data_IF_474098224958
#
_entry.id   IF_474098224958
#
_cell.length_a   1.000
_cell.length_b   1.000
_cell.length_c   1.000
_cell.angle_alpha   90.00
_cell.angle_beta   90.00
_cell.angle_gamma   90.00
#
_symmetry.space_group_name_H-M   'P 1'
#
loop_
_entity.id
_entity.type
_entity.pdbx_description
1 polymer ?
#
# COMPACT_ATOMS: atom_id res chain seq x y z
N UNK A 1 22.70 5.65 -12.82
CA UNK A 1 21.88 4.30 -13.04
C UNK A 1 21.86 4.32 -13.88
N UNK A 2 21.82 2.95 -14.92
CA UNK A 2 20.91 2.34 -15.90
C UNK A 2 19.41 3.47 -16.20
N UNK A 3 19.31 3.45 -17.12
CA UNK A 3 17.91 4.07 -16.75
C UNK A 3 16.95 3.15 -16.36
N UNK A 4 17.04 1.53 -16.62
CA UNK A 4 15.89 0.47 -16.70
C UNK A 4 15.84 0.71 -14.83
N UNK A 5 16.85 0.88 -14.46
CA UNK A 5 17.10 0.50 -12.60
C UNK A 5 15.91 1.76 -11.94
N UNK A 6 16.18 3.14 -12.65
CA UNK A 6 15.59 4.58 -12.20
C UNK A 6 13.78 3.98 -12.31
N UNK A 7 13.39 3.26 -14.08
CA UNK A 7 12.00 3.14 -13.93
C UNK A 7 11.37 1.62 -12.65
N UNK A 8 12.41 1.01 -12.29
CA UNK A 8 12.42 0.01 -11.02
C UNK A 8 12.40 0.32 -10.04
N UNK A 9 12.87 1.26 -10.16
CA UNK A 9 13.16 1.92 -8.11
C UNK A 9 11.97 3.24 -8.31
N UNK A 10 11.45 3.67 -9.39
CA UNK A 10 10.04 4.54 -9.19
C UNK A 10 9.14 3.22 -8.99
N UNK A 11 9.26 2.15 -9.14
CA UNK A 11 7.89 1.65 -8.90
C UNK A 11 7.95 1.12 -7.70
N UNK A 12 8.52 0.92 -6.64
CA UNK A 12 9.03 0.57 -5.18
C UNK A 12 8.91 -0.77 -4.84
N UNK A 13 10.01 -1.83 -5.80
CA UNK A 13 9.47 -3.24 -5.93
C UNK A 13 9.47 -3.76 -4.92
N UNK A 14 9.99 -3.58 -3.78
CA UNK A 14 10.18 -4.33 -2.10
C UNK A 14 8.45 -4.41 -1.66
N UNK A 15 8.39 -2.60 -1.84
CA UNK A 15 6.60 -2.77 -1.46
C UNK A 15 5.54 -3.59 -2.25
N UNK A 16 5.72 -3.41 -3.64
CA UNK A 16 5.24 -3.82 -4.59
C UNK A 16 5.22 -5.60 -4.39
N UNK A 17 6.65 -6.31 -4.14
CA UNK A 17 6.51 -7.57 -3.44
C UNK A 17 5.61 -7.88 -2.04
N UNK A 18 5.65 -7.30 -1.59
CA UNK A 18 4.92 -7.19 0.00
C UNK A 18 3.61 -6.97 -0.33
N UNK A 19 2.87 -6.38 -1.44
CA UNK A 19 1.70 -6.31 -1.81
C UNK A 19 1.13 -7.27 -2.65
N UNK A 20 1.81 -7.97 -2.97
CA UNK A 20 1.70 -9.29 -4.01
C UNK A 20 1.16 -10.61 -2.83
N UNK A 21 2.54 -10.59 -2.15
CA UNK A 21 2.14 -11.42 -0.88
C UNK A 21 1.36 -11.44 -0.60
N UNK A 22 0.80 -10.57 0.16
CA UNK A 22 -0.47 -10.30 0.59
C UNK A 22 -2.10 -10.37 -0.24
N UNK A 23 -1.91 -10.55 -1.39
CA UNK A 23 -2.70 -10.62 -2.33
C UNK A 23 -2.83 -12.22 -2.87
N UNK A 24 -1.91 -12.89 -2.55
CA UNK A 24 -1.73 -14.29 -3.06
C UNK A 24 -1.86 -15.20 -1.71
N UNK A 25 -1.76 -14.76 -0.55
CA UNK A 25 -2.75 -15.44 0.35
C UNK A 25 -4.17 -14.88 0.17
N UNK A 26 -4.26 -13.80 0.38
CA UNK A 26 -5.91 -13.93 -0.25
C UNK A 26 -6.49 -14.57 -0.96
N UNK A 27 -5.92 -15.00 -1.93
CA UNK A 27 -6.71 -15.79 -3.07
C UNK A 27 -6.30 -17.30 -2.54
N UNK A 28 -5.41 -17.56 -1.93
CA UNK A 28 -5.21 -19.27 -1.11
C UNK A 28 -6.25 -19.41 -0.19
N UNK A 29 -6.96 -18.51 0.66
CA UNK A 29 -7.32 -18.10 1.21
C UNK A 29 -8.80 -18.51 1.00
N UNK A 30 -9.43 -17.68 -0.08
CA UNK A 30 -10.71 -18.12 -0.84
C UNK A 30 -11.42 -19.40 -1.06
N UNK A 31 -12.26 -19.98 -0.50
CA UNK A 31 -12.82 -21.58 -0.26
C UNK A 31 -13.65 -21.68 -1.49
N UNK A 32 -13.40 -21.23 -2.96
CA UNK A 32 -13.28 -21.64 -4.05
C UNK A 32 -12.35 -22.83 -4.76
N UNK A 33 -12.79 -23.27 -5.77
CA UNK A 33 -12.18 -24.15 -6.97
C UNK A 33 -11.34 -23.76 -7.28
N UNK A 34 -9.54 -23.90 -6.55
CA UNK A 34 -8.68 -23.37 -7.24
C UNK A 34 -8.55 -22.85 -8.79
N UNK A 35 -8.28 -21.86 -8.75
CA UNK A 35 -8.16 -21.21 -10.86
C UNK A 35 -6.59 -22.05 -10.89
N UNK A 36 -6.46 -21.70 -12.17
CA UNK A 36 -4.98 -22.38 -12.78
C UNK A 36 -4.57 -21.46 -12.24
N UNK A 37 -2.75 -21.90 -12.38
CA UNK A 37 -1.77 -21.14 -11.86
C UNK A 37 -1.83 -20.01 -12.84
N UNK A 38 -2.31 -20.16 -14.05
CA UNK A 38 -1.81 -18.92 -15.17
C UNK A 38 -2.68 -17.98 -14.75
N UNK A 39 -4.03 -18.12 -14.26
CA UNK A 39 -5.30 -17.11 -13.64
C UNK A 39 -4.45 -16.20 -12.67
N UNK A 40 -3.99 -17.15 -11.50
CA UNK A 40 -3.36 -16.33 -10.80
C UNK A 40 -1.99 -15.43 -10.78
N UNK A 41 -0.97 -16.08 -11.62
CA UNK A 41 -0.17 -15.04 -12.08
C UNK A 41 -0.77 -13.97 -13.05
N UNK A 42 -1.97 -14.02 -13.85
CA UNK A 42 -2.16 -13.10 -14.49
C UNK A 42 -2.84 -11.72 -13.64
N UNK A 43 -3.68 -12.39 -12.70
CA UNK A 43 -4.16 -11.72 -11.49
C UNK A 43 -3.51 -10.54 -10.77
N UNK A 44 -2.50 -11.48 -10.10
CA UNK A 44 -1.29 -10.56 -9.60
C UNK A 44 -0.26 -9.79 -10.38
N UNK A 45 -0.04 -10.17 -11.65
CA UNK A 45 0.51 -9.42 -12.75
C UNK A 45 -0.15 -8.09 -12.83
N UNK A 46 -1.79 -8.20 -12.92
CA UNK A 46 -2.88 -6.81 -12.84
C UNK A 46 -2.39 -5.87 -11.38
N UNK A 47 -2.49 -6.72 -10.19
CA UNK A 47 -2.60 -6.07 -9.34
C UNK A 47 -1.67 -5.34 -9.59
N UNK A 48 -0.21 -6.26 -9.63
CA UNK A 48 1.21 -5.06 -9.44
C UNK A 48 1.49 -3.93 -10.00
N UNK A 49 0.88 -4.44 -11.26
CA UNK A 49 1.19 -2.85 -12.44
C UNK A 49 0.21 -1.46 -12.16
N UNK A 50 -1.01 -1.89 -11.40
CA UNK A 50 -1.90 -0.83 -10.39
C UNK A 50 -1.28 -0.14 -9.44
N UNK A 51 -0.25 -1.22 -8.83
CA UNK A 51 0.43 -0.83 -7.42
C UNK A 51 1.65 -0.04 -7.75
N UNK A 52 2.32 -0.83 -8.68
CA UNK A 52 3.57 0.44 -9.20
C UNK A 52 3.24 1.26 -9.70
N UNK A 53 2.05 1.58 -10.55
CA UNK A 53 1.42 3.22 -10.79
C UNK A 53 1.38 3.98 -9.82
N UNK A 54 0.52 3.36 -8.66
CA UNK A 54 0.21 3.52 -7.87
C UNK A 54 1.67 4.82 -6.94
N UNK A 55 2.60 3.49 -6.65
CA UNK A 55 4.19 4.12 -6.78
C UNK A 55 4.50 4.91 -7.14
N UNK A 56 4.72 5.09 -8.34
CA UNK A 56 4.97 5.51 -9.13
C UNK A 56 4.23 7.46 -9.41
N UNK A 57 3.04 6.84 -9.20
CA UNK A 57 2.75 8.61 -9.42
C UNK A 57 2.87 8.75 -7.67
N UNK A 58 2.66 8.47 -6.87
CA UNK A 58 3.08 8.64 -5.03
C UNK A 58 5.00 9.87 -5.31
N UNK A 59 5.75 9.11 -6.29
CA UNK A 59 6.82 9.73 -6.08
C UNK A 59 6.99 11.44 -6.61
N UNK A 60 6.13 11.41 -8.35
CA UNK A 60 6.00 12.26 -9.52
C UNK A 60 5.33 13.46 -7.94
N UNK A 61 4.24 13.10 -7.55
CA UNK A 61 3.91 13.86 -6.18
C UNK A 61 4.96 14.69 -5.71
N UNK A 62 5.52 13.47 -4.88
CA UNK A 62 5.81 13.62 -3.79
C UNK A 62 7.53 14.18 -3.70
N UNK A 63 7.84 14.56 -4.99
CA UNK A 63 9.64 15.03 -5.58
C UNK A 63 9.83 16.13 -4.76
N UNK A 64 9.00 16.47 -4.61
CA UNK A 64 10.07 17.87 -4.24
C UNK A 64 10.19 17.52 -2.63
N UNK A 65 9.20 17.04 -1.64
CA UNK A 65 9.46 16.47 -0.33
C UNK A 65 10.54 15.31 -0.17
N UNK A 66 11.13 14.60 -1.23
CA UNK A 66 11.85 13.79 -1.27
C UNK A 66 13.18 14.25 -1.43
N UNK A 67 13.21 15.11 -2.37
CA UNK A 67 14.24 16.06 -2.55
C UNK A 67 15.03 16.86 -0.93
N UNK A 68 14.12 16.82 0.38
CA UNK A 68 14.79 17.67 1.47
C UNK A 68 14.62 16.04 2.65
N UNK A 69 14.79 15.04 2.32
CA UNK A 69 14.06 14.14 2.98
C UNK A 69 15.49 13.23 2.85
N UNK A 70 16.39 12.85 3.82
CA UNK A 70 17.48 11.85 3.98
C UNK A 70 16.98 10.65 3.72
N UNK A 71 16.16 10.00 3.61
CA UNK A 71 15.35 8.48 3.14
C UNK A 71 14.64 8.28 2.20
N UNK A 72 14.66 9.62 0.91
CA UNK A 72 14.00 9.96 -0.36
C UNK A 72 14.83 10.33 -1.50
N UNK A 73 16.00 11.32 -0.76
CA UNK A 73 16.71 12.09 -1.91
C UNK A 73 17.87 11.63 -2.44
N UNK A 74 17.48 10.04 -2.41
CA UNK A 74 18.08 9.19 -3.39
C UNK A 74 17.64 8.63 -4.79
N UNK A 75 16.13 8.87 -4.47
CA UNK A 75 15.30 8.46 -5.55
C UNK A 75 15.47 9.07 -6.69
N UNK A 76 15.07 8.50 -8.17
CA UNK A 76 15.27 8.98 -9.18
C UNK A 76 15.00 10.17 -9.69
N UNK A 77 13.67 10.73 -9.26
CA UNK A 77 13.03 12.06 -9.54
C UNK A 77 13.79 13.44 -8.20
N UNK A 78 14.44 12.84 -7.48
CA UNK A 78 15.15 14.00 -6.74
C UNK A 78 16.35 13.97 -7.70
N UNK A 79 16.73 12.53 -8.17
CA UNK A 79 18.32 12.96 -8.16
C UNK A 79 18.66 13.50 -9.94
N UNK A 80 17.65 13.54 -10.43
CA UNK A 80 17.40 14.50 -11.89
C UNK A 80 17.49 13.07 -13.07
N UNK A 81 17.43 11.79 -12.36
CA UNK A 81 17.67 10.58 -13.43
C UNK A 81 16.25 10.06 -14.34
N UNK A 82 15.54 10.69 -13.74
CA UNK A 82 14.05 10.98 -14.63
C UNK A 82 13.23 12.25 -14.97
N UNK A 83 13.12 12.63 -16.26
CA UNK A 83 11.82 13.64 -16.22
C UNK A 83 10.56 13.55 -15.60
N UNK A 84 9.92 14.28 -14.82
CA UNK A 84 8.68 13.98 -14.36
C UNK A 84 7.76 13.56 -15.28
N UNK A 85 8.01 13.95 -16.67
CA UNK A 85 7.05 13.86 -17.86
C UNK A 85 7.00 12.57 -18.29
N UNK A 86 8.21 11.66 -18.18
CA UNK A 86 8.83 10.42 -18.30
C UNK A 86 8.01 9.53 -17.16
N UNK A 87 8.46 9.73 -15.67
CA UNK A 87 7.60 9.01 -14.86
C UNK A 87 5.94 8.87 -15.48
N UNK A 88 5.64 10.06 -15.09
CA UNK A 88 4.14 10.46 -15.27
C UNK A 88 3.78 9.02 -16.66
N UNK A 89 4.27 9.77 -17.62
CA UNK A 89 3.61 8.83 -18.72
C UNK A 89 3.88 7.04 -18.38
N UNK A 90 5.02 6.96 -18.25
CA UNK A 90 4.96 5.17 -17.68
C UNK A 90 4.23 5.09 -16.43
N UNK A 91 4.14 5.86 -15.40
CA UNK A 91 3.10 5.57 -14.26
C UNK A 91 1.51 5.25 -14.86
N UNK A 92 1.11 6.21 -15.68
CA UNK A 92 0.24 6.11 -16.49
C UNK A 92 -0.35 4.69 -17.48
N UNK A 93 0.54 4.77 -18.15
CA UNK A 93 0.96 3.14 -19.23
C UNK A 93 0.64 2.26 -18.63
N UNK A 94 1.31 1.57 -17.67
CA UNK A 94 1.21 0.79 -16.31
C UNK A 94 -0.32 0.43 -16.23
N UNK A 95 -0.34 1.84 -15.20
CA UNK A 95 -1.48 1.56 -14.43
C UNK A 95 -2.87 0.97 -15.43
N UNK A 96 -2.65 1.66 -16.69
CA UNK A 96 -4.13 1.15 -17.70
C UNK A 96 -3.42 -0.01 -18.15
N UNK A 97 -2.65 -0.76 -18.16
CA UNK A 97 -2.00 -2.23 -18.29
C UNK A 97 -2.59 -3.10 -17.44
N UNK A 98 -2.14 -2.67 -16.66
CA UNK A 98 -2.83 -3.45 -15.32
C UNK A 98 -4.52 -3.33 -15.19
N UNK A 99 -4.97 -2.52 -15.03
CA UNK A 99 -6.17 -2.37 -15.11
C UNK A 99 -7.25 -3.03 -16.24
N UNK A 100 -6.41 -3.04 -17.46
CA UNK A 100 -6.79 -3.59 -18.87
C UNK A 100 -6.55 -4.85 -18.34
N UNK A 101 -5.54 -5.42 -18.24
CA UNK A 101 -5.35 -6.57 -17.38
C UNK A 101 -6.77 -7.71 -16.43
N UNK A 102 -6.98 -6.85 -15.42
CA UNK A 102 -8.05 -7.11 -14.44
C UNK A 102 -9.15 -7.04 -15.06
N UNK A 103 -10.05 -6.39 -16.24
CA UNK A 103 -11.00 -6.17 -17.07
C UNK A 103 -11.21 -7.44 -17.80
N UNK A 104 -10.62 -7.50 -18.74
CA UNK A 104 -10.48 -8.72 -19.92
C UNK A 104 -10.32 -10.07 -19.18
N UNK A 105 -8.91 -10.41 -17.94
CA UNK A 105 -8.78 -11.51 -17.88
C UNK A 105 -9.56 -12.09 -16.67
N UNK A 106 -9.90 -11.03 -15.34
CA UNK A 106 -9.95 -11.49 -13.93
C UNK A 106 -11.46 -11.23 -13.83
N UNK A 107 -11.86 -10.21 -13.48
CA UNK A 107 -13.02 -9.48 -13.36
C UNK A 107 -13.35 -8.34 -12.72
N UNK A 108 -14.16 -7.50 -12.96
CA UNK A 108 -15.10 -6.09 -12.86
C UNK A 108 -14.53 -5.38 -11.66
N UNK A 109 -15.34 -6.63 -10.75
CA UNK A 109 -14.57 -6.29 -9.20
C UNK A 109 -13.61 -5.88 -8.60
N UNK A 110 -12.63 -6.71 -8.68
CA UNK A 110 -10.75 -6.45 -8.59
C UNK A 110 -10.89 -5.25 -9.47
N UNK A 111 -11.12 -4.85 -10.36
CA UNK A 111 -10.49 -4.02 -11.33
C UNK A 111 -10.90 -3.10 -10.45
N UNK A 112 -11.71 -2.45 -10.18
CA UNK A 112 -12.68 -1.23 -9.64
C UNK A 112 -12.45 -1.45 -8.03
N UNK A 113 -11.72 -2.26 -7.36
CA UNK A 113 -11.79 -2.13 -5.80
C UNK A 113 -9.56 -1.68 -5.96
N UNK A 114 -8.91 -2.32 -7.00
CA UNK A 114 -7.85 -2.31 -7.42
C UNK A 114 -7.65 -0.67 -7.63
N UNK A 115 -8.44 -0.69 -8.92
CA UNK A 115 -8.03 1.31 -8.94
C UNK A 115 -8.89 2.03 -7.96
N UNK A 116 -9.76 1.59 -6.86
CA UNK A 116 -10.04 2.13 -6.11
C UNK A 116 -8.79 2.83 -4.53
N UNK A 117 -8.70 1.48 -4.80
CA UNK A 117 -6.89 1.39 -3.36
C UNK A 117 -5.67 2.54 -4.44
N UNK A 118 -5.79 2.41 -5.87
CA UNK A 118 -4.69 3.17 -6.17
C UNK A 118 -5.25 5.08 -6.36
N UNK A 119 -6.61 5.40 -6.54
CA UNK A 119 -6.88 6.32 -6.48
C UNK A 119 -6.88 6.84 -5.07
N UNK A 120 -7.41 6.11 -4.33
CA UNK A 120 -7.18 6.69 -2.54
C UNK A 120 -5.75 6.68 -1.71
N UNK A 121 -4.82 6.12 -3.12
CA UNK A 121 -3.68 6.12 -2.19
C UNK A 121 -2.48 7.27 -2.86
N UNK A 122 -2.88 7.46 -4.43
CA UNK A 122 -1.85 8.20 -5.03
C UNK A 122 -2.56 9.49 -4.91
N UNK A 123 -3.84 9.77 -4.78
CA UNK A 123 -4.49 11.52 -5.09
C UNK A 123 -5.02 11.19 -3.73
N UNK A 124 -5.87 10.60 -2.78
CA UNK A 124 -6.68 11.12 -1.52
C UNK A 124 -5.55 10.91 -0.21
N UNK A 125 -4.64 9.83 -0.36
CA UNK A 125 -4.14 9.92 0.60
C UNK A 125 -2.69 10.78 0.52
N UNK A 126 -1.85 10.84 -0.90
CA UNK A 126 -0.95 11.75 -1.23
C UNK A 126 -0.73 13.08 -1.29
N UNK A 127 -1.78 13.56 -2.24
CA UNK A 127 -2.15 15.30 -2.60
C UNK A 127 -2.87 15.81 -1.29
N UNK A 128 -4.14 15.01 -0.40
CA UNK A 128 -4.88 15.93 0.75
C UNK A 128 -4.31 15.27 1.75
N UNK A 129 -4.95 14.01 2.06
CA UNK A 129 -4.23 13.78 3.64
C UNK A 129 -2.89 13.66 4.50
N UNK A 130 -2.06 14.05 3.78
CA UNK A 130 -0.49 13.23 4.31
C UNK A 130 -0.03 14.66 4.51
N UNK A 131 -1.31 16.10 4.12
CA UNK A 131 -0.91 16.77 4.90
C UNK A 131 -2.09 17.94 5.63
N UNK A 132 -2.71 17.35 5.87
CA UNK A 132 -4.13 18.06 6.16
C UNK A 132 -4.17 17.27 7.53
N UNK A 133 -4.18 15.97 7.93
CA UNK A 133 -4.20 15.79 9.12
C UNK A 133 -3.28 14.57 9.69
N UNK A 134 -3.35 14.63 11.19
CA UNK A 134 -2.45 13.87 11.72
C UNK A 134 -2.96 12.44 11.75
N UNK A 135 -4.03 11.90 11.29
CA UNK A 135 -4.40 10.94 11.48
C UNK A 135 -4.19 10.41 9.57
N UNK A 136 -3.70 10.97 8.76
CA UNK A 136 -3.27 10.46 7.48
C UNK A 136 -2.86 9.26 7.28
N UNK A 137 -2.11 8.44 8.20
CA UNK A 137 -1.59 6.90 8.56
C UNK A 137 -2.75 6.18 8.53
N UNK A 138 -3.39 6.35 9.42
CA UNK A 138 -4.79 5.60 9.96
C UNK A 138 -5.57 5.53 8.22
N UNK A 139 -6.16 6.65 8.00
CA UNK A 139 -7.12 6.51 6.94
C UNK A 139 -6.41 5.99 5.39
N UNK A 140 -5.21 6.80 5.35
CA UNK A 140 -3.72 6.00 4.81
C UNK A 140 -3.63 4.80 3.90
N UNK A 141 -3.61 3.78 5.34
CA UNK A 141 -3.53 2.44 5.87
C UNK A 141 -4.38 1.99 5.09
N UNK A 142 -5.84 2.50 4.96
CA UNK A 142 -6.79 1.40 4.34
C UNK A 142 -6.41 1.20 2.93
N UNK A 143 -5.63 1.58 1.87
CA UNK A 143 -5.47 1.56 0.91
C UNK A 143 -4.48 0.86 0.66
N UNK A 144 -3.29 0.41 1.36
CA UNK A 144 -2.17 -0.45 2.20
C UNK A 144 -2.69 -1.78 2.74
N UNK A 145 -3.81 -2.16 2.97
CA UNK A 145 -4.29 -2.73 3.92
C UNK A 145 -5.35 -3.70 2.58
N UNK A 146 -5.68 -3.17 1.56
CA UNK A 146 -6.74 -3.65 0.61
C UNK A 146 -6.02 -5.27 -0.02
N UNK A 147 -4.66 -5.49 -0.23
CA UNK A 147 -4.14 -6.57 -1.06
C UNK A 147 -4.83 -7.85 -0.77
N UNK A 148 -5.29 -8.20 0.33
CA UNK A 148 -5.35 -9.81 0.22
C UNK A 148 -7.69 -9.52 0.06
N UNK A 149 -7.71 -8.38 0.15
CA UNK A 149 -9.45 -8.64 -0.40
C UNK A 149 -9.21 -8.12 -2.11
N UNK A 150 -8.25 -8.00 -2.35
CA UNK A 150 -8.19 -7.86 -4.03
C UNK A 150 -8.07 -8.99 -4.88
N UNK A 151 -7.01 -9.98 -3.46
CA UNK A 151 -6.84 -11.48 -4.16
C UNK A 151 -7.75 -12.27 -3.90
N UNK A 152 -8.62 -11.88 -2.82
CA UNK A 152 -10.17 -12.89 -2.71
C UNK A 152 -10.70 -12.47 -3.39
N UNK A 153 -11.71 -11.15 -3.75
CA UNK A 153 -12.23 -11.12 -5.02
C UNK A 153 -12.23 -11.49 -6.40
N UNK A 154 -10.42 -11.47 -6.59
CA UNK A 154 -10.16 -12.13 -8.12
C UNK A 154 -10.49 -13.25 -7.90
N UNK A 155 -10.83 -14.37 -6.77
CA UNK A 155 -11.42 -15.92 -7.15
C UNK A 155 -12.38 -15.53 -7.12
N UNK A 156 -13.04 -15.07 -5.82
CA UNK A 156 -14.23 -15.22 -5.76
C UNK A 156 -15.20 -14.60 -6.50
N UNK A 157 -14.51 -13.41 -6.73
CA UNK A 157 -15.78 -12.05 -7.67
C UNK A 157 -16.60 -11.45 -6.62
N UNK A 158 -16.53 -11.51 -5.47
CA UNK A 158 -17.28 -11.08 -4.61
C UNK A 158 -16.19 -10.61 -3.11
N UNK A 159 -17.26 -9.62 -2.24
CA UNK A 159 -16.93 -9.03 -1.00
C UNK A 159 -17.29 -9.77 0.21
N UNK A 160 -16.29 -10.78 0.95
CA UNK A 160 -16.43 -11.71 1.70
C UNK A 160 -15.95 -10.65 2.97
N UNK A 161 -16.95 -11.36 3.67
CA UNK A 161 -16.00 -10.64 5.35
C UNK A 161 -14.89 -11.18 6.03
N UNK A 162 -14.81 -12.71 5.33
CA UNK A 162 -13.37 -13.28 5.99
C UNK A 162 -12.46 -12.04 5.55
N UNK A 163 -12.36 -11.87 3.72
CA UNK A 163 -11.60 -11.01 3.52
C UNK A 163 -11.30 -9.69 3.92
N UNK A 164 -12.39 -9.02 4.48
CA UNK A 164 -12.60 -7.82 5.07
C UNK A 164 -12.16 -8.34 6.45
N UNK A 165 -12.01 -9.56 7.24
CA UNK A 165 -11.27 -9.19 8.32
C UNK A 165 -9.69 -9.49 8.20
N UNK A 166 -9.10 -9.90 6.98
CA UNK A 166 -7.93 -10.06 6.66
C UNK A 166 -7.23 -8.42 6.71
N UNK A 167 -8.19 -7.55 5.89
CA UNK A 167 -8.33 -5.85 5.73
C UNK A 167 -8.27 -5.60 7.17
N UNK A 168 -8.68 -5.49 8.09
CA UNK A 168 -9.00 -5.28 9.38
C UNK A 168 -7.90 -5.31 10.16
N UNK A 169 -6.79 -6.48 10.00
CA UNK A 169 -6.19 -6.83 11.05
C UNK A 169 -4.39 -5.95 9.92
N UNK A 170 -4.41 -5.97 9.03
CA UNK A 170 -3.44 -5.20 7.98
C UNK A 170 -3.79 -3.71 8.71
N UNK A 171 -4.84 -2.75 8.42
CA UNK A 171 -5.40 -2.01 8.83
C UNK A 171 -5.25 -1.34 10.16
N UNK A 172 -5.35 -2.45 11.03
CA UNK A 172 -5.30 -1.98 12.46
C UNK A 172 -3.28 -1.97 12.81
N UNK A 173 -2.85 -2.85 12.26
CA UNK A 173 -1.49 -2.79 12.29
C UNK A 173 -0.74 -2.04 11.79
N UNK A 174 -1.29 -1.03 11.06
CA UNK A 174 -0.45 0.23 10.03
C UNK A 174 -0.52 1.16 10.56
N UNK A 175 -0.59 1.66 12.10
CA UNK A 175 -0.61 2.84 12.39
C UNK A 175 0.23 2.72 13.62
N UNK A 176 0.62 1.83 14.27
CA UNK A 176 1.44 1.58 15.50
C UNK A 176 2.81 1.16 14.56
N UNK A 177 2.81 0.23 13.34
CA UNK A 177 4.55 -0.06 12.78
C UNK A 177 4.98 1.73 11.97
N UNK A 178 4.17 2.05 11.69
CA UNK A 178 4.09 3.51 10.81
C UNK A 178 4.66 4.50 11.74
N UNK A 179 3.82 4.98 13.25
CA UNK A 179 4.10 5.96 14.22
C UNK A 179 5.58 5.34 15.45
N UNK A 180 5.77 4.14 15.08
CA UNK A 180 7.15 4.03 15.65
C UNK A 180 8.07 4.76 14.63
N UNK A 181 8.03 4.57 12.99
CA UNK A 181 9.24 4.95 12.43
C UNK A 181 8.82 6.74 12.62
N UNK A 182 7.61 7.17 12.65
CA UNK A 182 7.40 8.42 13.14
C UNK A 182 8.07 9.16 13.84
N UNK A 183 8.23 8.45 15.06
CA UNK A 183 8.64 9.22 16.38
C UNK A 183 10.13 8.81 16.26
N UNK A 184 10.56 7.92 15.41
CA UNK A 184 12.05 8.22 14.78
C UNK A 184 12.74 9.10 13.80
N UNK A 185 11.76 9.69 13.05
CA UNK A 185 12.12 10.83 12.36
C UNK A 185 11.33 11.91 12.58
N UNK A 186 11.23 12.55 13.66
CA UNK A 186 9.58 13.24 13.63
C UNK A 186 10.70 14.68 13.84
N UNK A 187 11.96 14.92 14.02
CA UNK A 187 12.07 16.25 13.22
C UNK A 187 12.39 16.78 11.55
N UNK A 188 12.74 15.44 10.68
CA UNK A 188 12.50 15.04 9.09
C UNK A 188 11.18 15.41 9.20
N UNK A 189 9.74 15.04 9.72
CA UNK A 189 9.11 15.16 9.84
C UNK A 189 8.12 16.85 9.68
N UNK A 190 8.83 17.37 11.23
CA UNK A 190 8.54 18.48 11.07
C UNK A 190 9.40 19.41 10.68
N UNK A 191 10.30 19.65 9.97
CA UNK A 191 10.91 20.33 9.01
C UNK A 191 10.40 20.56 7.31
N UNK A 192 9.73 19.30 7.22
CA UNK A 192 8.55 19.46 6.09
C UNK A 192 7.46 19.85 6.38
N UNK A 193 6.98 19.89 7.49
CA UNK A 193 5.03 20.52 7.53
C UNK A 193 4.30 19.54 7.65
N UNK A 194 4.79 18.34 7.71
CA UNK A 194 4.43 17.17 7.45
C UNK A 194 3.64 16.76 9.11
N UNK A 195 2.12 17.07 9.08
CA UNK A 195 1.67 16.76 10.54
C UNK A 195 0.95 15.54 10.98
N UNK A 196 2.45 14.75 11.24
CA UNK A 196 2.14 13.58 11.99
C UNK A 196 2.02 13.77 12.96
N UNK A 197 1.54 12.04 13.95
CA UNK A 197 1.25 12.17 15.19
C UNK A 197 2.11 12.63 16.26
N UNK A 198 3.32 12.01 16.27
CA UNK A 198 4.66 12.65 16.97
C UNK A 198 4.81 14.20 16.70
N UNK A 199 4.48 14.70 15.94
CA UNK A 199 5.13 16.02 15.28
C UNK A 199 3.52 16.83 16.40
N UNK A 200 2.31 16.74 16.12
CA UNK A 200 1.56 17.48 16.32
C UNK A 200 0.66 17.13 18.01
N UNK A 201 0.64 15.73 18.21
CA UNK A 201 0.22 15.86 19.23
C UNK A 201 1.31 15.33 20.49
N UNK A 202 2.74 15.31 19.99
CA UNK A 202 4.02 14.23 20.59
C UNK A 202 4.21 13.54 20.99
N UNK A 203 5.46 12.53 21.48
CA UNK A 203 6.02 11.08 21.50
C UNK A 203 4.93 10.43 22.79
N UNK A 204 4.48 10.75 23.57
CA UNK A 204 4.32 10.41 24.78
C UNK A 204 2.75 9.81 24.48
N UNK A 205 2.24 10.81 23.23
CA UNK A 205 0.40 10.28 23.08
C UNK A 205 1.03 9.59 21.87
N UNK A 206 1.46 9.56 21.48
CA UNK A 206 1.68 8.60 19.93
C UNK A 206 1.69 7.21 20.43
N UNK A 207 3.03 7.12 21.70
CA UNK A 207 3.68 5.79 21.86
C UNK A 207 1.90 5.27 22.76
N UNK A 208 1.28 6.47 23.38
CA UNK A 208 -0.26 5.47 24.16
C UNK A 208 -0.64 4.88 23.01
N UNK A 209 -1.21 5.59 21.67
CA UNK A 209 -1.95 5.33 20.78
C UNK A 209 -1.71 4.19 19.77
N UNK A 210 0.04 3.68 19.94
CA UNK A 210 0.46 2.74 19.44
C UNK A 210 0.06 1.53 20.81
N UNK A 211 0.13 1.42 21.56
CA UNK A 211 -0.40 0.49 22.65
C UNK A 211 -1.42 0.22 22.47
N UNK A 212 -2.26 0.80 21.86
CA UNK A 212 -3.61 1.04 22.59
C UNK A 212 -4.04 0.51 21.34
N UNK A 213 -3.33 0.53 19.79
CA UNK A 213 -3.48 -0.07 18.54
C UNK A 213 -2.99 -1.62 18.41
N UNK A 214 -2.04 -2.00 19.17
CA UNK A 214 -1.64 -3.08 19.55
C UNK A 214 -2.31 -4.39 20.13
N UNK A 215 -3.14 -3.25 21.30
CA UNK A 215 -4.02 -4.36 22.14
C UNK A 215 -5.30 -4.79 21.81
N UNK A 216 -5.67 -3.57 20.32
CA UNK A 216 -6.96 -4.17 19.28
C UNK A 216 -6.43 -5.76 18.60
N UNK A 217 -5.09 -5.73 17.96
CA UNK A 217 -4.70 -6.95 17.70
C UNK A 217 -4.94 -7.73 18.22
N UNK A 218 -4.69 -7.84 20.01
CA UNK A 218 -4.24 -8.99 20.60
C UNK A 218 -6.00 -9.19 21.16
N UNK A 219 -6.79 -8.34 20.93
CA UNK A 219 -8.39 -8.57 21.11
C UNK A 219 -8.80 -9.55 20.31
N UNK A 220 -8.45 -8.98 18.51
CA UNK A 220 -9.19 -10.07 17.30
C UNK A 220 -8.27 -10.78 17.01
N UNK A 221 -6.89 -11.37 17.75
CA UNK A 221 -6.19 -12.67 17.93
C UNK A 221 -6.97 -13.72 18.51
N UNK A 222 -7.29 -14.05 19.30
CA UNK A 222 -8.36 -15.42 20.15
C UNK A 222 -9.44 -15.80 19.31
N UNK A 223 -10.21 -15.37 18.48
CA UNK A 223 -10.79 -15.61 17.97
C UNK A 223 -10.90 -16.73 15.95
N UNK A 224 -9.47 -16.70 16.20
CA UNK A 224 -9.31 -17.76 15.19
C UNK A 224 -7.34 -18.20 15.43
N UNK A 225 -7.16 -19.06 15.75
CA UNK A 225 -5.49 -18.92 15.81
C UNK A 225 -5.09 -19.49 14.53
N UNK A 226 -6.24 -20.75 13.99
CA UNK A 226 -5.44 -21.03 12.29
C UNK A 226 -4.94 -19.92 11.25
N UNK A 227 -6.26 -18.52 11.45
CA UNK A 227 -6.17 -17.61 10.40
C UNK A 227 -5.06 -16.88 10.85
N UNK A 228 -4.59 -16.61 12.14
CA UNK A 228 -3.03 -15.49 12.63
C UNK A 228 -1.88 -16.62 12.02
N UNK A 229 -1.65 -17.63 12.30
CA UNK A 229 -0.65 -18.48 11.90
C UNK A 229 -0.15 -18.06 10.37
N UNK A 230 -1.26 -17.77 9.41
CA UNK A 230 -0.77 -17.07 8.25
C UNK A 230 -0.91 -15.51 8.07
N UNK A 231 -1.20 -14.92 8.73
CA UNK A 231 -1.16 -13.58 8.59
C UNK A 231 0.38 -13.03 8.83
N UNK A 232 0.59 -13.96 10.24
CA UNK A 232 2.06 -13.51 10.65
C UNK A 232 3.42 -13.99 9.48
N UNK A 233 2.94 -14.55 8.84
CA UNK A 233 4.07 -15.20 7.63
C UNK A 233 3.98 -14.04 6.88
N UNK A 234 3.17 -13.00 6.69
CA UNK A 234 2.67 -11.65 5.73
C UNK A 234 3.71 -10.34 6.06
N UNK A 235 3.99 -10.64 7.64
CA UNK A 235 4.90 -9.60 7.88
C UNK A 235 6.43 -9.78 8.25
#
# INVERSE_FOLDING_TARGET
>A
MTLLKSYYELCKPNVVYMMLICAFVGMLLAEESVKSFSYLLVALTGIAFCAASAAAINQVIDRKTDASMTRTDQRPLPQGELSVTHASIFALTIGILGATILFLYVNILTMALTLASLIGYAFIYTVYLKRATPQNIVIGGLAGAAPPLLGWASITNSIDPYALLLVLIIFVWTPPHFWALAIYRKDEYAKESIPMLPVTHGVVFTKLQIVLYLSLIHISEPTRQEAISYAVFCL
#
